data_IF_056763752739
#
_entry.id   IF_056763752739
#
_cell.length_a   1.000
_cell.length_b   1.000
_cell.length_c   1.000
_cell.angle_alpha   90.00
_cell.angle_beta   90.00
_cell.angle_gamma   90.00
#
_symmetry.space_group_name_H-M   'P 1'
#
loop_
_entity.id
_entity.type
_entity.pdbx_description
1 polymer ?
#
# COMPACT_ATOMS: atom_id res chain seq x y z
N UNK A 1 -39.92 -20.71 19.15
CA UNK A 1 -38.54 -20.33 19.13
C UNK A 1 -38.02 -21.60 18.44
N UNK A 2 -37.61 -21.26 17.05
CA UNK A 2 -36.82 -22.26 16.61
C UNK A 2 -35.69 -22.50 17.29
N UNK A 3 -34.94 -23.76 17.22
CA UNK A 3 -33.74 -23.83 17.71
C UNK A 3 -32.80 -23.39 17.40
N UNK A 4 -31.70 -22.89 17.52
CA UNK A 4 -30.49 -22.14 17.00
C UNK A 4 -30.29 -23.07 15.88
N UNK A 5 -30.13 -23.14 14.41
CA UNK A 5 -29.64 -24.09 13.78
C UNK A 5 -28.32 -24.87 14.12
N UNK A 6 -28.37 -26.28 14.02
CA UNK A 6 -27.42 -27.00 15.03
C UNK A 6 -26.03 -26.64 13.77
N UNK A 7 -26.38 -26.10 12.50
CA UNK A 7 -25.46 -25.78 11.95
C UNK A 7 -24.14 -24.94 12.06
N UNK A 8 -24.80 -23.92 12.51
CA UNK A 8 -24.18 -22.57 12.63
C UNK A 8 -23.41 -22.59 14.31
N UNK A 9 -23.67 -23.45 15.12
CA UNK A 9 -23.09 -23.73 16.46
C UNK A 9 -22.30 -24.46 15.98
N UNK A 10 -22.05 -25.75 15.26
CA UNK A 10 -21.12 -26.85 15.11
C UNK A 10 -20.11 -25.81 14.06
N UNK A 11 -20.26 -24.95 13.19
CA UNK A 11 -19.37 -24.28 12.47
C UNK A 11 -18.68 -23.39 13.59
N UNK A 12 -19.09 -22.86 14.54
CA UNK A 12 -18.40 -22.17 15.54
C UNK A 12 -17.70 -22.67 16.34
N UNK A 13 -18.13 -24.11 16.67
CA UNK A 13 -17.28 -24.87 17.23
C UNK A 13 -15.99 -25.19 16.87
N UNK A 14 -16.04 -25.15 15.64
CA UNK A 14 -15.08 -25.77 14.54
C UNK A 14 -13.97 -24.75 14.29
N UNK A 15 -14.52 -23.60 14.03
CA UNK A 15 -13.25 -22.69 13.52
C UNK A 15 -12.75 -22.04 15.32
N UNK A 16 -13.66 -21.78 16.18
CA UNK A 16 -12.87 -21.69 17.51
C UNK A 16 -11.80 -22.59 17.83
N UNK A 17 -11.82 -24.49 17.75
CA UNK A 17 -11.16 -24.72 18.07
C UNK A 17 -9.49 -25.18 17.31
N UNK A 18 -9.57 -24.35 16.05
CA UNK A 18 -8.63 -24.50 15.29
C UNK A 18 -7.24 -22.71 15.62
N UNK A 19 -8.68 -21.82 16.50
CA UNK A 19 -7.77 -20.84 16.87
C UNK A 19 -6.91 -20.80 18.14
N UNK A 20 -5.81 -20.74 18.34
CA UNK A 20 -4.92 -20.51 19.64
C UNK A 20 -5.32 -19.67 20.49
N UNK A 21 -5.02 -20.55 21.53
CA UNK A 21 -5.18 -19.29 23.00
C UNK A 21 -4.83 -18.32 22.93
N UNK A 22 -5.92 -17.07 22.97
CA UNK A 22 -5.48 -15.71 22.68
C UNK A 22 -6.29 -14.91 22.88
N UNK A 23 -5.79 -13.46 22.60
CA UNK A 23 -6.56 -12.17 23.57
C UNK A 23 -7.85 -12.26 22.08
N UNK A 24 -7.36 -12.92 21.19
CA UNK A 24 -8.78 -12.77 20.01
C UNK A 24 -9.43 -13.48 20.13
N UNK A 25 -8.71 -15.34 20.97
CA UNK A 25 -10.52 -16.19 21.19
C UNK A 25 -11.12 -15.74 22.11
N UNK A 26 -10.78 -14.75 23.03
CA UNK A 26 -11.20 -14.64 24.13
C UNK A 26 -12.31 -13.68 24.19
N UNK A 27 -11.68 -12.38 22.98
CA UNK A 27 -12.98 -11.46 22.42
C UNK A 27 -14.10 -11.84 21.90
N UNK A 28 -13.71 -13.05 20.91
CA UNK A 28 -14.43 -13.73 20.34
C UNK A 28 -15.40 -14.64 20.99
N UNK A 29 -14.88 -15.43 21.85
CA UNK A 29 -16.43 -15.52 23.03
C UNK A 29 -17.35 -14.63 23.56
N UNK A 30 -17.04 -13.41 23.89
CA UNK A 30 -17.75 -12.07 24.45
C UNK A 30 -18.48 -11.83 23.78
N UNK A 31 -18.24 -11.58 22.16
CA UNK A 31 -19.33 -10.92 20.85
C UNK A 31 -20.41 -11.36 21.27
N UNK A 32 -21.45 -10.55 20.91
CA UNK A 32 -23.15 -10.72 21.03
C UNK A 32 -22.93 -12.02 19.22
N UNK A 33 -23.87 -12.90 19.26
CA UNK A 33 -23.90 -13.70 18.42
C UNK A 33 -23.46 -13.38 17.15
N UNK A 34 -24.15 -12.75 16.11
CA UNK A 34 -24.15 -11.85 14.90
C UNK A 34 -22.56 -11.67 14.25
N UNK A 35 -21.73 -10.32 15.42
CA UNK A 35 -20.74 -10.28 15.37
C UNK A 35 -19.53 -11.56 15.19
N UNK A 36 -19.84 -12.05 16.42
CA UNK A 36 -18.79 -13.18 16.66
C UNK A 36 -19.20 -14.35 15.35
N UNK A 37 -20.58 -14.61 14.81
CA UNK A 37 -20.61 -15.67 13.33
C UNK A 37 -19.80 -14.77 12.20
N UNK A 38 -19.78 -13.46 12.14
CA UNK A 38 -19.18 -12.28 11.29
C UNK A 38 -17.44 -12.88 11.25
N UNK A 39 -17.37 -12.32 12.28
CA UNK A 39 -16.08 -12.38 12.69
C UNK A 39 -15.13 -14.19 12.00
N UNK A 40 -15.79 -14.96 12.98
CA UNK A 40 -15.49 -16.43 12.60
C UNK A 40 -15.87 -16.90 11.02
N UNK A 41 -17.13 -16.30 10.48
CA UNK A 41 -16.88 -16.58 8.86
C UNK A 41 -15.35 -16.29 8.23
N UNK A 42 -15.03 -14.80 8.72
CA UNK A 42 -14.22 -14.01 7.88
C UNK A 42 -12.83 -14.96 8.19
N UNK A 43 -12.45 -14.86 9.42
CA UNK A 43 -11.44 -15.95 9.99
C UNK A 43 -11.34 -17.66 9.10
N UNK A 44 -12.81 -17.83 8.63
CA UNK A 44 -12.62 -19.20 7.64
C UNK A 44 -12.05 -19.01 6.09
N UNK A 45 -12.56 -17.99 5.76
CA UNK A 45 -12.74 -17.07 4.29
C UNK A 45 -10.52 -17.05 4.66
N UNK A 46 -10.33 -16.48 5.28
CA UNK A 46 -8.96 -16.01 5.30
C UNK A 46 -8.31 -16.82 5.49
N UNK A 47 -7.20 -17.31 4.92
CA UNK A 47 -5.19 -18.30 5.14
C UNK A 47 -4.84 -17.76 6.43
N UNK A 48 -5.45 -17.10 7.11
CA UNK A 48 -4.07 -16.44 8.52
C UNK A 48 -3.07 -17.72 8.99
N UNK A 49 -1.94 -17.04 8.71
CA UNK A 49 -0.81 -17.22 9.37
C UNK A 49 -0.48 -17.79 10.55
N UNK A 50 0.32 -18.84 11.31
CA UNK A 50 0.26 -19.22 12.56
C UNK A 50 0.78 -18.28 13.43
N UNK A 51 1.90 -17.09 13.24
CA UNK A 51 2.14 -16.36 13.03
C UNK A 51 1.64 -15.22 13.91
N UNK A 52 0.86 -14.80 13.35
CA UNK A 52 -0.41 -13.78 12.94
C UNK A 52 -1.45 -13.45 14.29
N UNK A 53 -1.47 -14.60 14.30
CA UNK A 53 -3.11 -14.84 15.59
C UNK A 53 -2.43 -14.18 16.82
N UNK A 54 -1.19 -14.14 17.15
CA UNK A 54 -0.96 -12.83 17.72
C UNK A 54 -1.23 -11.57 17.69
N UNK A 55 -1.17 -11.07 16.95
CA UNK A 55 -1.37 -9.72 16.35
C UNK A 55 -2.71 -9.29 16.14
N UNK A 56 -3.16 -10.07 15.67
CA UNK A 56 -4.87 -10.99 15.42
C UNK A 56 -6.09 -10.37 16.41
N UNK A 57 -6.65 -8.84 15.94
CA UNK A 57 -7.60 -8.31 16.94
C UNK A 57 -9.35 -8.61 16.55
N UNK A 58 -10.45 -8.37 17.15
CA UNK A 58 -11.53 -8.33 16.84
C UNK A 58 -12.28 -6.95 17.46
N UNK A 59 -13.11 -6.16 16.60
CA UNK A 59 -13.80 -4.82 17.35
C UNK A 59 -15.20 -6.12 17.90
N UNK A 60 -15.58 -5.18 18.79
CA UNK A 60 -17.50 -5.54 18.97
C UNK A 60 -18.08 -5.42 17.76
N UNK A 61 -18.32 -5.21 16.72
CA UNK A 61 -19.26 -5.26 15.81
C UNK A 61 -18.77 -6.51 14.87
N UNK A 62 -17.26 -7.32 15.02
CA UNK A 62 -17.00 -8.57 14.33
C UNK A 62 -15.90 -7.70 12.88
N UNK A 63 -15.69 -7.27 13.23
CA UNK A 63 -14.23 -6.33 12.53
C UNK A 63 -12.94 -6.60 12.86
N UNK A 64 -11.95 -7.40 11.71
CA UNK A 64 -10.78 -7.75 12.05
C UNK A 64 -9.90 -6.86 11.91
N UNK A 65 -9.15 -7.30 12.08
CA UNK A 65 -7.49 -6.64 12.49
C UNK A 65 -6.46 -6.79 12.64
N UNK A 66 -5.18 -6.18 12.11
CA UNK A 66 -3.91 -6.52 12.69
C UNK A 66 -3.75 -5.45 13.96
N UNK A 67 -3.18 -5.77 15.24
CA UNK A 67 -2.51 -4.99 16.02
C UNK A 67 -1.28 -4.77 15.86
N UNK A 68 -0.65 -3.75 16.16
CA UNK A 68 1.01 -3.43 16.43
C UNK A 68 1.46 -3.52 14.75
N UNK A 69 1.07 -3.64 13.49
CA UNK A 69 0.74 -3.41 11.93
C UNK A 69 2.50 -2.60 11.81
N UNK A 70 2.66 -3.03 10.64
CA UNK A 70 4.59 -2.98 10.62
C UNK A 70 5.37 -1.93 11.14
N UNK A 71 5.82 -2.20 12.29
CA UNK A 71 6.40 -1.43 13.20
C UNK A 71 7.19 -0.47 12.09
N UNK A 72 6.82 1.16 12.26
CA UNK A 72 8.10 1.42 11.31
C UNK A 72 9.62 1.45 11.50
N UNK A 73 10.45 1.96 10.53
CA UNK A 73 11.50 1.29 10.57
C UNK A 73 11.94 2.40 11.53
N UNK A 74 13.83 2.12 12.57
CA UNK A 74 14.06 2.76 13.27
C UNK A 74 14.44 4.38 12.05
N UNK A 75 14.28 5.19 12.65
CA UNK A 75 14.90 6.37 11.78
C UNK A 75 16.50 6.76 11.53
N UNK A 76 16.77 6.46 10.67
CA UNK A 76 17.75 7.20 10.11
C UNK A 76 18.89 7.52 11.27
N UNK A 77 19.81 7.52 11.61
CA UNK A 77 20.62 8.79 12.18
C UNK A 77 21.03 9.49 12.09
N UNK A 78 20.19 10.64 12.54
CA UNK A 78 20.47 12.05 12.18
C UNK A 78 21.82 12.42 11.61
N UNK A 79 22.13 12.74 10.50
CA UNK A 79 23.49 12.89 9.72
C UNK A 79 23.64 14.43 10.75
N UNK A 80 24.94 14.82 11.35
CA UNK A 80 24.84 15.71 11.64
C UNK A 80 25.20 16.60 10.89
N UNK A 81 24.10 17.75 11.42
CA UNK A 81 24.16 19.02 9.99
C UNK A 81 25.62 19.51 9.81
N UNK A 82 25.80 19.93 8.60
CA UNK A 82 27.53 19.95 8.87
C UNK A 82 27.81 21.39 9.43
N UNK A 83 28.64 21.40 10.44
CA UNK A 83 29.10 22.78 11.52
C UNK A 83 28.89 24.06 10.52
N UNK A 84 27.52 24.61 10.63
CA UNK A 84 27.52 26.00 10.31
C UNK A 84 28.21 26.85 11.11
N UNK A 85 29.22 27.74 10.05
CA UNK A 85 30.64 28.60 10.39
C UNK A 85 29.32 29.69 10.87
N UNK A 86 29.35 29.71 11.90
CA UNK A 86 29.42 31.34 12.82
C UNK A 86 27.88 31.61 12.31
N UNK A 87 26.54 32.03 13.30
CA UNK A 87 26.65 33.49 13.77
C UNK A 87 25.61 33.21 14.33
N UNK A 88 25.85 33.66 15.66
CA UNK A 88 24.69 33.50 17.34
C UNK A 88 23.53 34.69 16.85
N UNK A 89 22.32 33.81 17.12
CA UNK A 89 21.36 34.34 16.83
C UNK A 89 20.59 33.89 18.45
N UNK A 90 20.54 34.74 19.35
CA UNK A 90 20.38 34.67 20.35
C UNK A 90 18.64 33.84 20.30
N UNK A 91 18.55 33.13 21.48
CA UNK A 91 16.91 32.54 21.89
C UNK A 91 16.17 33.29 22.71
N UNK A 92 15.15 33.66 22.18
CA UNK A 92 14.45 34.57 22.73
C UNK A 92 13.11 33.25 23.71
N UNK A 93 13.34 33.43 24.76
CA UNK A 93 12.37 32.72 25.67
C UNK A 93 10.94 32.75 25.40
N UNK A 94 10.10 32.08 24.54
CA UNK A 94 8.68 32.59 24.70
C UNK A 94 8.06 32.01 26.17
N UNK A 95 7.14 32.67 26.22
CA UNK A 95 6.05 32.23 28.17
C UNK A 95 5.36 31.38 27.83
N UNK A 96 5.29 30.59 29.22
CA UNK A 96 4.61 29.49 29.66
C UNK A 96 3.38 30.08 29.61
N UNK A 97 2.41 29.19 29.13
CA UNK A 97 0.58 29.56 28.75
C UNK A 97 0.17 28.48 30.03
N UNK A 98 -0.75 29.63 30.70
CA UNK A 98 -1.36 28.48 31.60
C UNK A 98 -2.56 27.92 31.21
N UNK A 99 -2.87 26.84 31.21
CA UNK A 99 -3.96 25.69 31.20
C UNK A 99 -5.15 25.97 31.95
N UNK A 100 -5.89 26.53 31.07
CA UNK A 100 -7.84 26.83 31.85
C UNK A 100 -8.23 25.68 31.38
N UNK A 101 -8.25 24.92 31.76
CA UNK A 101 -9.87 23.90 31.14
C UNK A 101 -11.35 24.32 31.26
N UNK A 102 -11.83 24.20 30.47
CA UNK A 102 -13.72 24.91 30.17
C UNK A 102 -13.64 23.84 29.25
N UNK A 103 -15.42 23.10 30.00
CA UNK A 103 -15.92 22.42 29.60
C UNK A 103 -16.37 22.42 28.61
N UNK A 104 -16.94 21.50 27.31
CA UNK A 104 -17.91 21.81 26.45
C UNK A 104 -17.27 22.24 25.23
N UNK A 105 -16.52 22.24 24.06
CA UNK A 105 -16.47 22.19 23.07
C UNK A 105 -16.68 20.95 22.09
N UNK A 106 -18.17 21.52 21.42
CA UNK A 106 -18.44 21.26 19.99
C UNK A 106 -16.96 20.47 19.13
N UNK A 107 -17.20 19.45 18.31
CA UNK A 107 -15.83 18.96 18.05
C UNK A 107 -15.66 20.12 16.44
N UNK A 108 -15.10 20.84 16.82
CA UNK A 108 -14.58 22.05 15.63
C UNK A 108 -15.01 21.07 14.38
N UNK A 109 -15.17 21.46 13.49
CA UNK A 109 -15.22 20.86 12.00
C UNK A 109 -14.21 21.06 11.57
N UNK A 110 -13.75 19.95 11.07
CA UNK A 110 -12.27 19.84 10.17
C UNK A 110 -12.24 21.06 9.58
N UNK A 111 -10.95 21.53 9.80
CA UNK A 111 -11.19 22.80 8.80
C UNK A 111 -10.64 22.14 7.42
N UNK A 112 -11.43 23.05 6.35
CA UNK A 112 -11.14 22.36 5.07
C UNK A 112 -9.57 23.23 4.37
N UNK A 113 -8.93 21.99 4.19
CA UNK A 113 -7.44 22.09 4.21
C UNK A 113 -7.16 22.16 2.35
N UNK A 114 -6.65 23.23 1.70
CA UNK A 114 -6.26 23.40 0.69
C UNK A 114 -5.85 21.65 -0.18
N UNK A 115 -6.68 21.27 -1.37
CA UNK A 115 -6.91 20.28 -2.02
C UNK A 115 -5.34 20.08 -2.58
N UNK A 116 -4.62 18.95 -2.47
CA UNK A 116 -3.40 18.21 -2.73
C UNK A 116 -3.19 18.30 -4.33
N UNK A 117 -2.30 17.64 -4.20
CA UNK A 117 -1.72 17.67 -6.14
C UNK A 117 -3.16 16.94 -6.71
N UNK A 118 -3.70 17.00 -7.33
CA UNK A 118 -4.24 16.32 -8.66
C UNK A 118 -3.87 14.97 -9.14
N UNK A 119 -3.63 13.90 -8.55
CA UNK A 119 -3.37 12.96 -9.60
C UNK A 119 -4.27 11.46 -9.84
N UNK A 120 -4.04 10.98 -10.47
CA UNK A 120 -5.45 9.59 -11.15
C UNK A 120 -4.34 8.65 -12.07
N UNK A 121 -4.06 8.05 -11.22
CA UNK A 121 -3.07 6.35 -12.35
C UNK A 121 -4.17 6.23 -13.19
N UNK A 122 -5.47 6.01 -13.16
CA UNK A 122 -6.24 5.20 -13.92
C UNK A 122 -7.85 5.66 -14.33
N UNK A 123 -7.70 7.05 -14.73
CA UNK A 123 -9.21 7.39 -14.77
C UNK A 123 -9.87 6.85 -15.33
N UNK A 124 -11.21 6.30 -14.85
CA UNK A 124 -12.61 5.41 -15.47
C UNK A 124 -12.37 4.41 -14.76
N UNK A 125 -11.66 3.49 -14.37
CA UNK A 125 -11.78 2.52 -13.65
C UNK A 125 -13.06 2.61 -12.48
N UNK A 126 -13.75 1.81 -12.24
CA UNK A 126 -14.71 1.58 -11.33
C UNK A 126 -14.17 1.14 -9.84
N UNK A 127 -13.12 0.30 -9.47
CA UNK A 127 -12.16 0.30 -8.61
C UNK A 127 -11.11 1.72 -8.50
N UNK A 128 -11.37 2.47 -6.70
CA UNK A 128 -10.44 3.51 -6.53
C UNK A 128 -10.12 2.92 -5.19
N UNK A 129 -9.04 3.37 -5.43
CA UNK A 129 -8.08 3.74 -4.23
C UNK A 129 -7.61 5.20 -3.50
N UNK A 130 -8.51 5.82 -2.83
CA UNK A 130 -8.20 7.17 -2.34
C UNK A 130 -7.41 7.57 -1.82
N UNK A 131 -6.57 7.96 -1.71
CA UNK A 131 -5.37 8.69 -0.60
C UNK A 131 -5.75 9.76 -0.07
N UNK A 132 -6.24 9.91 1.22
CA UNK A 132 -6.34 11.10 1.90
C UNK A 132 -5.71 11.71 2.47
N UNK A 133 -5.13 12.81 2.27
CA UNK A 133 -4.52 14.20 2.90
C UNK A 133 -4.70 14.80 3.05
N UNK A 134 -6.09 15.09 3.39
CA UNK A 134 -6.68 16.33 3.63
C UNK A 134 -7.82 16.10 4.77
N UNK A 135 -7.47 14.74 5.60
CA UNK A 135 -8.34 14.64 6.87
C UNK A 135 -9.48 14.21 6.91
N UNK A 136 -10.06 13.53 7.68
CA UNK A 136 -11.32 12.84 8.09
C UNK A 136 -11.81 12.60 9.30
N UNK A 137 -13.10 12.83 9.51
CA UNK A 137 -13.90 12.28 10.97
C UNK A 137 -14.10 11.01 10.56
N UNK A 138 -13.97 10.47 11.39
CA UNK A 138 -14.49 8.86 11.45
C UNK A 138 -15.55 8.66 12.47
N UNK A 139 -16.30 8.45 12.33
CA UNK A 139 -17.64 8.10 13.07
C UNK A 139 -18.65 7.07 12.82
N UNK A 140 -19.03 5.91 13.60
CA UNK A 140 -20.45 5.24 13.32
C UNK A 140 -19.65 3.70 12.09
N UNK A 141 -18.47 4.07 12.12
CA UNK A 141 -18.11 2.54 11.91
C UNK A 141 -17.14 1.74 12.82
N UNK A 142 -16.52 0.54 12.42
CA UNK A 142 -16.31 -0.54 13.09
C UNK A 142 -15.42 -0.13 13.94
N UNK A 143 -13.76 0.93 13.66
CA UNK A 143 -13.36 1.75 14.40
C UNK A 143 -13.75 2.52 15.83
N UNK A 144 -15.31 2.84 15.79
CA UNK A 144 -16.18 3.21 16.68
C UNK A 144 -17.11 2.35 17.55
N UNK A 145 -16.91 1.05 17.08
CA UNK A 145 -17.96 -0.32 18.07
C UNK A 145 -17.65 -0.62 19.15
N UNK A 146 -16.08 -0.25 19.56
CA UNK A 146 -15.73 -0.87 20.90
C UNK A 146 -16.52 0.24 21.80
N UNK A 147 -16.63 0.07 23.13
CA UNK A 147 -16.91 0.83 24.27
C UNK A 147 -16.08 2.16 24.64
N UNK A 148 -15.00 1.77 24.21
CA UNK A 148 -13.25 2.71 24.81
C UNK A 148 -13.58 3.50 23.63
N UNK A 149 -13.63 3.05 22.41
CA UNK A 149 -13.89 3.90 20.81
C UNK A 149 -14.56 4.72 20.58
N UNK A 150 -16.00 4.66 21.41
CA UNK A 150 -17.31 5.04 20.94
C UNK A 150 -17.36 6.67 21.12
N UNK A 151 -16.14 7.45 21.04
CA UNK A 151 -16.29 8.53 20.11
C UNK A 151 -15.56 8.60 18.24
N UNK A 152 -16.00 10.20 17.66
CA UNK A 152 -15.54 10.23 17.05
C UNK A 152 -14.18 10.67 16.50
N UNK A 153 -13.03 10.07 15.87
CA UNK A 153 -12.02 10.13 15.83
C UNK A 153 -12.08 11.51 14.85
N UNK A 154 -11.46 12.41 14.67
CA UNK A 154 -10.67 13.69 13.55
C UNK A 154 -9.62 13.71 13.57
N UNK A 155 -9.42 12.65 12.35
CA UNK A 155 -7.82 12.94 11.58
C UNK A 155 -7.49 13.76 11.05
N UNK A 156 -6.04 14.36 11.36
CA UNK A 156 -5.61 15.83 10.59
C UNK A 156 -5.12 15.45 9.21
N UNK A 157 -4.91 16.45 8.38
CA UNK A 157 -4.52 16.27 6.94
C UNK A 157 -2.79 15.58 7.26
N UNK A 158 -2.13 15.85 5.98
CA UNK A 158 -0.62 14.93 6.23
C UNK A 158 -0.24 16.76 6.57
N UNK A 159 0.92 16.79 7.43
CA UNK A 159 1.48 18.25 7.62
C UNK A 159 2.93 17.76 8.14
N UNK A 160 3.86 18.84 8.04
CA UNK A 160 5.23 18.11 7.79
C UNK A 160 5.98 19.81 8.58
N UNK A 161 5.59 20.90 8.34
CA UNK A 161 6.07 22.25 8.75
C UNK A 161 5.17 22.57 9.48
N UNK A 162 3.45 22.01 10.06
CA UNK A 162 2.52 22.51 11.48
C UNK A 162 1.52 23.57 10.53
N UNK A 163 1.64 23.41 9.32
CA UNK A 163 0.40 24.32 8.97
C UNK A 163 -0.70 23.47 8.44
N UNK A 164 -1.75 23.49 8.88
CA UNK A 164 -2.46 22.27 8.80
C UNK A 164 -3.76 22.95 7.91
N UNK A 165 -3.63 24.10 7.09
CA UNK A 165 -4.57 25.07 6.71
C UNK A 165 -3.95 25.15 5.09
N UNK A 166 -2.66 24.73 4.90
CA UNK A 166 -2.48 24.33 3.34
C UNK A 166 -1.35 23.39 3.20
N UNK A 167 -0.82 22.75 1.96
CA UNK A 167 -0.05 22.26 1.63
C UNK A 167 1.50 23.00 1.12
N UNK A 168 2.59 22.99 1.34
CA UNK A 168 3.32 23.80 1.09
C UNK A 168 4.10 23.15 0.03
N UNK A 169 5.16 23.56 -0.82
CA UNK A 169 5.60 22.90 -1.75
C UNK A 169 6.56 21.76 -1.59
N UNK A 170 6.72 21.14 -0.38
CA UNK A 170 7.66 20.24 -0.16
C UNK A 170 6.76 19.34 0.17
N UNK A 171 5.51 19.62 0.55
CA UNK A 171 4.53 18.40 0.85
C UNK A 171 3.44 17.84 0.24
N UNK A 172 3.59 18.93 -1.14
CA UNK A 172 3.03 18.36 -2.74
C UNK A 172 4.23 17.77 -3.36
N UNK A 173 5.37 18.42 -3.09
CA UNK A 173 6.40 16.90 -3.53
C UNK A 173 6.35 15.83 -2.92
N UNK A 174 6.43 15.48 -1.62
CA UNK A 174 6.08 14.36 -0.54
C UNK A 174 4.69 13.31 -1.31
N UNK A 175 3.35 14.07 -1.25
CA UNK A 175 2.13 13.48 -1.81
C UNK A 175 2.47 13.44 -3.08
N UNK A 176 2.83 14.03 -4.13
CA UNK A 176 3.49 13.47 -5.20
C UNK A 176 3.97 11.72 -5.37
N UNK A 177 5.01 11.87 -4.74
CA UNK A 177 6.16 11.09 -4.93
C UNK A 177 5.47 9.64 -3.84
N UNK A 178 4.86 9.65 -2.55
CA UNK A 178 3.77 8.68 -2.32
C UNK A 178 2.32 7.89 -2.84
N UNK A 179 1.98 9.11 -3.73
CA UNK A 179 1.11 8.40 -5.00
C UNK A 179 1.55 7.83 -6.04
N UNK A 180 3.06 8.37 -6.29
CA UNK A 180 3.54 7.52 -7.76
C UNK A 180 4.11 5.94 -7.13
N UNK A 181 4.55 5.83 -5.98
CA UNK A 181 4.71 4.70 -5.47
C UNK A 181 3.64 3.49 -5.60
N UNK A 182 2.36 4.08 -4.31
CA UNK A 182 1.75 3.52 -4.63
C UNK A 182 0.78 3.45 -5.83
N UNK A 183 0.76 3.96 -6.63
CA UNK A 183 0.47 3.83 -8.17
C UNK A 183 0.82 2.69 -9.11
N UNK A 184 2.64 2.61 -8.66
CA UNK A 184 3.21 1.84 -8.93
C UNK A 184 2.88 0.31 -8.33
N UNK A 185 2.44 0.37 -7.21
CA UNK A 185 2.66 -1.04 -6.47
C UNK A 185 0.83 -1.60 -7.15
N UNK A 186 0.11 -1.21 -7.37
CA UNK A 186 -1.09 -1.44 -7.94
C UNK A 186 -1.44 -0.77 -9.63
N UNK A 187 0.05 -0.60 -10.48
CA UNK A 187 -0.22 -0.25 -11.83
C UNK A 187 -0.74 -2.02 -12.50
N UNK A 188 -0.51 -3.33 -11.58
CA UNK A 188 -0.82 -4.55 -12.48
C UNK A 188 -2.68 -4.76 -12.43
N UNK A 189 -3.21 -3.95 -11.75
CA UNK A 189 -4.49 -4.07 -11.58
C UNK A 189 -5.54 -3.05 -12.09
N UNK A 190 -6.71 -3.51 -12.42
CA UNK A 190 -7.74 -2.36 -13.16
C UNK A 190 -8.23 -1.42 -11.99
N UNK A 191 -7.37 -0.13 -11.37
CA UNK A 191 -7.68 0.52 -10.41
C UNK A 191 -7.35 2.01 -10.33
N UNK A 192 -8.13 2.81 -10.13
CA UNK A 192 -7.57 4.07 -10.14
C UNK A 192 -7.06 4.70 -8.87
N UNK A 193 -5.78 4.28 -8.55
CA UNK A 193 -5.09 5.29 -7.18
C UNK A 193 -5.00 7.39 -7.35
N UNK A 194 -5.97 7.36 -6.55
CA UNK A 194 -6.43 9.29 -6.87
C UNK A 194 -5.64 10.07 -5.24
N UNK A 195 -5.37 10.94 -5.68
CA UNK A 195 -5.82 12.01 -4.78
C UNK A 195 -7.11 12.84 -4.82
N UNK A 196 -8.14 12.41 -5.31
CA UNK A 196 -8.95 13.23 -5.93
C UNK A 196 -10.53 12.28 -4.86
N UNK A 197 -10.78 13.23 -4.00
CA UNK A 197 -11.77 12.78 -3.66
C UNK A 197 -13.06 12.23 -4.22
N UNK A 198 -13.51 10.94 -4.21
CA UNK A 198 -14.67 10.49 -4.65
C UNK A 198 -15.74 10.87 -4.54
N UNK A 199 -16.81 11.37 -5.36
CA UNK A 199 -17.62 11.88 -4.65
C UNK A 199 -18.91 10.69 -4.59
N UNK A 200 -18.34 9.39 -4.51
CA UNK A 200 -19.15 8.35 -3.99
C UNK A 200 -18.26 7.74 -3.68
N UNK A 201 -18.38 6.78 -2.38
CA UNK A 201 -17.79 5.82 -1.89
C UNK A 201 -18.64 4.76 -1.83
N UNK A 202 -18.16 3.54 -2.68
CA UNK A 202 -19.32 2.29 -3.13
C UNK A 202 -18.17 1.20 -2.16
N UNK A 203 -18.68 -0.34 -2.51
CA UNK A 203 -17.73 -1.38 -1.82
C UNK A 203 -16.75 -1.58 -2.49
N UNK A 204 -16.07 -0.82 -3.71
CA UNK A 204 -14.84 -0.74 -4.48
C UNK A 204 -13.89 0.61 -4.23
N UNK A 205 -14.61 0.95 -3.55
CA UNK A 205 -13.99 2.89 -3.35
C UNK A 205 -13.09 2.58 -1.99
N UNK A 206 -11.83 2.18 -1.89
CA UNK A 206 -10.55 2.08 -0.58
C UNK A 206 -10.59 3.37 -0.26
N UNK A 207 -10.31 4.01 0.79
CA UNK A 207 -9.37 4.90 1.85
C UNK A 207 -8.33 4.69 2.87
N UNK A 208 -7.67 5.35 1.95
CA UNK A 208 -6.18 5.62 2.78
C UNK A 208 -6.29 6.48 3.26
N UNK A 209 -6.08 7.02 4.83
CA UNK A 209 -6.20 7.88 5.40
C UNK A 209 -4.80 8.50 6.02
N UNK A 210 -3.58 9.35 5.24
CA UNK A 210 -2.73 9.46 5.81
C UNK A 210 -2.65 10.46 6.58
N UNK A 211 -2.50 10.44 8.22
CA UNK A 211 -2.91 11.38 9.15
C UNK A 211 -1.67 11.18 10.16
N UNK A 212 -1.76 12.11 11.43
CA UNK A 212 -1.03 11.89 12.27
C UNK A 212 -1.71 10.58 13.29
N UNK A 213 -0.73 9.80 14.19
CA UNK A 213 -1.01 8.79 15.40
C UNK A 213 -2.04 9.18 16.33
N UNK A 214 -2.10 10.71 16.39
CA UNK A 214 -3.02 11.61 17.26
C UNK A 214 -4.15 12.81 16.35
N UNK A 215 -5.04 12.50 16.99
CA UNK A 215 -6.12 13.41 16.59
C UNK A 215 -6.28 14.86 16.65
N UNK A 216 -6.85 15.35 15.85
CA UNK A 216 -6.74 16.90 16.29
C UNK A 216 -7.42 17.35 17.42
N UNK A 217 -8.16 15.98 18.47
CA UNK A 217 -8.24 16.37 20.07
C UNK A 217 -7.53 16.17 21.15
N UNK A 218 -6.20 15.57 20.32
CA UNK A 218 -5.38 14.82 21.51
C UNK A 218 -5.55 13.48 21.82
N UNK A 219 -6.41 13.05 21.15
CA UNK A 219 -6.73 10.81 21.18
C UNK A 219 -6.28 10.26 19.96
N UNK A 220 -5.78 9.49 21.05
CA UNK A 220 -4.75 8.62 19.74
C UNK A 220 -5.62 7.51 19.17
N UNK A 221 -4.95 7.47 17.95
CA UNK A 221 -5.67 6.89 16.67
C UNK A 221 -5.52 5.55 17.41
N UNK A 222 -6.44 4.76 16.13
CA UNK A 222 -6.54 3.14 16.37
C UNK A 222 -5.38 2.25 15.95
N UNK A 223 -4.47 1.51 17.26
CA UNK A 223 -3.33 0.99 16.54
C UNK A 223 -2.40 1.70 16.57
N UNK A 224 -2.31 3.00 17.05
CA UNK A 224 -1.51 4.49 16.99
C UNK A 224 0.24 4.25 16.99
N UNK A 225 0.96 3.26 17.39
CA UNK A 225 2.32 2.99 17.62
C UNK A 225 2.71 1.99 16.70
N UNK A 226 1.98 1.30 15.67
CA UNK A 226 2.52 1.17 14.46
C UNK A 226 2.57 2.37 13.60
N UNK A 227 2.87 1.79 12.24
CA UNK A 227 3.04 2.19 10.93
C UNK A 227 1.78 2.76 10.24
N UNK A 228 0.69 1.89 10.60
CA UNK A 228 -0.79 1.98 10.00
C UNK A 228 -1.39 0.66 11.14
N UNK A 229 -2.82 1.20 10.62
CA UNK A 229 -3.54 -0.35 10.35
C UNK A 229 -4.86 0.04 9.48
N UNK A 230 -5.48 -1.25 9.08
CA UNK A 230 -6.50 -1.41 7.86
C UNK A 230 -7.90 -3.13 8.81
N UNK A 231 -9.01 -2.48 8.69
CA UNK A 231 -9.99 -3.43 7.97
C UNK A 231 -9.52 -4.96 7.19
N UNK A 232 -9.23 -5.98 7.73
CA UNK A 232 -9.02 -7.46 7.18
C UNK A 232 -10.50 -7.89 6.15
N UNK A 233 -10.11 -7.64 5.18
CA UNK A 233 -10.46 -8.95 3.98
C UNK A 233 -12.06 -7.91 3.57
N UNK A 234 -11.98 -6.51 3.54
CA UNK A 234 -13.22 -5.83 3.29
C UNK A 234 -13.65 -5.20 2.06
N UNK A 235 -12.90 -5.06 0.93
CA UNK A 235 -12.86 -4.43 -0.08
C UNK A 235 -14.02 -5.50 -0.88
N UNK A 236 -14.38 -4.96 -1.43
CA UNK A 236 -16.14 -5.57 -2.27
C UNK A 236 -16.97 -6.25 -1.29
N UNK A 237 -16.82 -5.47 -0.41
CA UNK A 237 -18.49 -6.18 0.71
C UNK A 237 -19.13 -4.70 0.87
N UNK A 238 -20.20 -4.81 0.61
CA UNK A 238 -21.37 -4.01 0.43
C UNK A 238 -21.14 -3.02 1.47
N UNK A 239 -20.94 -3.07 2.97
CA UNK A 239 -20.61 -2.15 3.73
C UNK A 239 -19.29 -1.64 4.26
N UNK A 240 -17.75 -1.80 3.02
CA UNK A 240 -16.85 -1.45 3.46
C UNK A 240 -16.95 0.04 3.54
N UNK A 241 -17.79 0.65 2.49
CA UNK A 241 -17.52 2.07 2.81
C UNK A 241 -18.27 2.68 4.09
N UNK A 242 -19.36 2.45 4.54
CA UNK A 242 -19.68 2.52 5.60
C UNK A 242 -19.16 2.63 7.41
N UNK A 243 -18.96 0.96 7.25
CA UNK A 243 -18.37 0.29 8.15
C UNK A 243 -16.92 0.03 8.27
N UNK A 244 -16.19 -0.27 7.78
CA UNK A 244 -14.72 -0.72 7.12
C UNK A 244 -13.24 0.06 7.17
N UNK A 245 -13.78 1.43 6.74
CA UNK A 245 -13.07 2.42 5.92
C UNK A 245 -13.09 3.38 6.98
N UNK A 246 -11.95 4.29 7.10
CA UNK A 246 -10.73 4.24 6.61
C UNK A 246 -9.57 3.23 6.80
N UNK A 247 -8.78 2.48 5.67
CA UNK A 247 -7.15 2.31 6.45
C UNK A 247 -6.50 3.35 6.79
N UNK A 248 -5.52 3.34 8.12
CA UNK A 248 -4.88 4.27 8.34
C UNK A 248 -3.28 3.86 8.23
N UNK A 249 -3.08 5.60 7.81
CA UNK A 249 -1.32 5.87 7.77
C UNK A 249 -0.69 6.50 8.95
N UNK A 250 -0.17 6.14 9.12
CA UNK A 250 0.70 7.34 10.25
C UNK A 250 1.35 7.61 9.76
N UNK A 251 1.61 9.16 8.84
CA UNK A 251 2.87 9.74 8.66
C UNK A 251 3.85 10.18 9.36
N UNK A 252 3.53 10.59 10.96
CA UNK A 252 4.86 10.75 12.28
C UNK A 252 5.07 9.49 12.66
N UNK A 253 4.99 8.65 12.65
CA UNK A 253 5.71 7.25 12.70
C UNK A 253 6.73 7.02 11.91
N UNK A 254 6.70 7.60 10.89
CA UNK A 254 7.79 7.43 9.74
C UNK A 254 8.60 8.32 9.67
N UNK A 255 8.85 9.54 10.58
CA UNK A 255 9.69 11.02 9.98
C UNK A 255 8.92 11.42 9.18
N UNK A 256 7.98 11.24 8.58
CA UNK A 256 7.51 11.95 7.07
C UNK A 256 8.44 11.27 6.09
N UNK A 257 8.97 9.96 6.27
CA UNK A 257 9.88 9.78 4.84
C UNK A 257 8.72 8.84 3.85
N UNK A 258 8.53 9.82 2.58
CA UNK A 258 7.78 9.04 1.42
C UNK A 258 7.71 7.81 1.08
N UNK A 259 8.87 7.83 1.22
CA UNK A 259 8.55 6.01 0.69
C UNK A 259 8.13 5.06 1.91
N UNK A 260 8.43 5.23 2.97
CA UNK A 260 8.20 4.55 4.10
C UNK A 260 6.82 4.72 4.29
N UNK A 261 6.02 5.86 4.21
CA UNK A 261 4.59 5.94 4.04
C UNK A 261 3.52 5.33 2.88
N UNK A 262 4.38 5.13 1.49
CA UNK A 262 4.14 4.74 0.52
C UNK A 262 3.57 3.19 0.57
N UNK A 263 5.15 2.93 1.29
CA UNK A 263 4.89 1.08 1.33
C UNK A 263 3.62 1.00 2.33
N UNK A 264 3.68 1.47 3.50
CA UNK A 264 2.44 1.57 4.38
C UNK A 264 1.15 1.48 3.99
N UNK A 265 1.11 2.25 3.12
CA UNK A 265 -0.48 2.61 2.51
C UNK A 265 -0.76 1.26 1.54
N UNK A 266 0.22 0.87 0.57
CA UNK A 266 -0.08 -0.21 0.12
C UNK A 266 -0.15 -1.66 1.07
N UNK A 267 0.63 -1.14 1.93
CA UNK A 267 0.74 -2.48 2.90
C UNK A 267 -1.14 -2.91 3.87
N UNK A 268 -1.22 -1.43 4.40
CA UNK A 268 -3.08 -1.44 4.31
C UNK A 268 -4.01 -1.37 3.73
N UNK A 269 -3.42 -1.08 2.49
CA UNK A 269 -4.40 -1.51 1.44
C UNK A 269 -4.84 -2.54 1.16
N UNK A 270 -3.68 -3.44 1.05
CA UNK A 270 -3.33 -5.17 0.71
C UNK A 270 -4.51 -5.75 2.03
N UNK A 271 -4.50 -5.09 3.38
CA UNK A 271 -5.15 -6.11 4.08
C UNK A 271 -6.33 -5.70 4.31
N UNK A 272 -6.76 -4.56 3.22
CA UNK A 272 -8.24 -4.88 2.98
C UNK A 272 -8.91 -5.57 2.00
N UNK A 273 -7.71 -6.10 1.26
CA UNK A 273 -7.91 -7.49 0.00
C UNK A 273 -8.01 -8.56 0.87
N UNK A 274 -7.67 -8.76 1.96
CA UNK A 274 -7.80 -9.81 2.98
C UNK A 274 -6.21 -10.69 2.81
N UNK A 275 -5.34 -9.73 2.12
CA UNK A 275 -3.66 -10.31 2.48
C UNK A 275 -3.19 -10.63 3.83
N UNK A 276 -2.64 -11.64 4.44
CA UNK A 276 -2.31 -11.69 5.63
C UNK A 276 -0.52 -11.04 5.24
N UNK A 277 0.32 -10.71 6.61
CA UNK A 277 1.46 -10.41 6.93
C UNK A 277 2.30 -11.46 5.55
N UNK A 278 3.64 -11.20 5.30
CA UNK A 278 4.63 -11.77 4.32
C UNK A 278 6.00 -11.98 5.74
N UNK A 279 6.11 -13.29 6.35
CA UNK A 279 6.86 -13.36 7.18
C UNK A 279 7.96 -14.72 7.19
N UNK A 280 8.51 -14.93 7.89
CA UNK A 280 9.62 -15.71 8.01
C UNK A 280 8.63 -16.73 9.11
N UNK A 281 9.17 -18.38 8.88
CA UNK A 281 8.86 -19.30 9.60
C UNK A 281 9.06 -18.52 11.21
N UNK A 282 7.80 -17.84 12.17
CA UNK A 282 8.45 -18.11 13.39
C UNK A 282 8.64 -16.38 13.67
N UNK A 283 8.40 -15.79 12.55
CA UNK A 283 8.16 -14.44 12.44
C UNK A 283 7.00 -13.12 11.53
N UNK A 284 6.53 -12.76 12.19
CA UNK A 284 5.29 -12.13 11.36
C UNK A 284 5.80 -11.41 10.00
N UNK A 285 6.82 -11.04 10.31
CA UNK A 285 7.37 -9.85 8.99
C UNK A 285 8.93 -10.57 8.46
N UNK A 286 9.03 -10.31 7.52
CA UNK A 286 10.03 -10.66 6.52
C UNK A 286 10.52 -9.39 6.30
N UNK A 287 11.59 -8.86 6.29
CA UNK A 287 12.92 -7.38 6.41
C UNK A 287 13.42 -7.47 4.91
N UNK A 288 13.02 -8.61 3.67
CA UNK A 288 13.22 -8.37 2.80
C UNK A 288 14.62 -8.78 2.78
N UNK A 289 15.46 -9.23 1.17
CA UNK A 289 16.87 -9.43 0.99
C UNK A 289 17.85 -8.78 0.05
N UNK A 290 18.63 -8.81 -0.27
CA UNK A 290 19.71 -8.34 -1.56
C UNK A 290 20.50 -7.10 -0.90
N UNK A 291 21.03 -6.50 -1.94
CA UNK A 291 21.36 -4.44 -1.46
C UNK A 291 21.76 -4.08 -2.76
N UNK A 292 21.42 -2.64 -2.80
CA UNK A 292 21.52 -1.87 -4.00
C UNK A 292 20.41 -1.98 -4.88
N UNK A 293 20.10 -1.78 -6.05
CA UNK A 293 19.36 -1.58 -7.06
C UNK A 293 18.30 -3.00 -7.33
N UNK A 294 18.87 -3.93 -7.11
CA UNK A 294 18.05 -5.04 -6.87
C UNK A 294 17.59 -5.45 -5.24
N UNK A 295 18.07 -4.73 -4.43
CA UNK A 295 17.13 -4.76 -2.79
C UNK A 295 16.06 -4.98 -3.08
N UNK A 296 15.36 -6.47 -2.36
CA UNK A 296 13.99 -6.55 -2.65
C UNK A 296 13.39 -7.22 -0.96
N UNK A 297 11.75 -6.72 -1.10
CA UNK A 297 11.18 -6.92 -0.25
C UNK A 297 9.49 -7.16 -0.16
N UNK A 298 9.03 -8.04 0.36
CA UNK A 298 7.66 -7.97 0.19
C UNK A 298 6.66 -6.64 0.47
N UNK A 299 6.04 -6.50 -0.16
CA UNK A 299 4.72 -5.20 0.37
C UNK A 299 3.75 -5.75 1.85
N UNK A 300 3.82 -6.66 1.84
CA UNK A 300 2.87 -7.42 3.37
C UNK A 300 3.63 -7.74 4.21
N UNK A 301 5.61 -7.78 4.05
CA UNK A 301 6.22 -7.60 4.86
C UNK A 301 6.24 -6.24 5.82
N UNK A 302 7.58 -6.04 5.64
CA UNK A 302 9.03 -4.64 6.07
C UNK A 302 9.50 -4.40 5.57
N UNK A 303 9.18 -4.33 3.95
CA UNK A 303 10.29 -3.92 2.94
C UNK A 303 11.18 -2.61 2.62
N UNK A 304 10.84 -1.76 3.92
CA UNK A 304 10.76 -0.74 4.34
C UNK A 304 13.14 -0.02 4.03
N UNK A 305 13.03 0.91 3.10
CA UNK A 305 14.65 1.04 2.57
C UNK A 305 14.54 -0.33 1.65
N UNK A 306 13.96 -0.67 1.19
CA UNK A 306 14.48 -1.43 -0.02
C UNK A 306 14.02 -1.14 -1.25
N UNK A 307 15.03 -1.28 -2.59
CA UNK A 307 14.37 -0.74 -3.64
C UNK A 307 13.34 -0.73 -4.72
N UNK A 308 13.33 -2.29 -4.79
CA UNK A 308 12.22 -3.11 -4.99
C UNK A 308 11.10 -3.83 -3.82
N UNK A 309 10.06 -3.45 -4.10
CA UNK A 309 9.00 -3.93 -2.71
C UNK A 309 7.61 -4.26 -3.75
N UNK A 310 6.97 -6.06 -3.82
CA UNK A 310 6.33 -6.30 -4.80
C UNK A 310 5.40 -7.27 -3.88
N UNK A 311 4.23 -7.07 -4.45
CA UNK A 311 3.54 -8.36 -4.03
C UNK A 311 4.07 -9.81 -3.48
N UNK A 312 3.85 -10.65 -3.10
CA UNK A 312 4.54 -11.93 -3.34
C UNK A 312 3.47 -13.16 -2.79
N UNK A 313 3.96 -14.22 -3.47
CA UNK A 313 3.56 -15.52 -2.80
C UNK A 313 4.26 -16.16 -1.98
N UNK A 314 5.06 -15.90 -1.38
CA UNK A 314 6.28 -16.59 -0.64
C UNK A 314 7.65 -16.59 -1.37
N UNK A 315 7.63 -16.46 -2.11
CA UNK A 315 9.28 -16.65 -3.24
C UNK A 315 10.40 -16.27 -2.63
N UNK A 316 10.53 -16.66 -1.17
CA UNK A 316 11.50 -16.67 -0.16
C UNK A 316 12.27 -17.40 0.32
N UNK A 317 12.89 -17.74 1.21
CA UNK A 317 13.58 -18.63 1.52
C UNK A 317 12.77 -18.79 3.19
N UNK A 318 12.38 -19.75 3.44
CA UNK A 318 11.52 -19.75 4.66
C UNK A 318 9.92 -19.18 4.63
N UNK A 319 9.40 -18.57 4.19
CA UNK A 319 8.55 -18.55 4.01
C UNK A 319 7.12 -18.53 4.81
N UNK A 320 6.32 -17.90 5.25
CA UNK A 320 5.19 -18.65 6.59
C UNK A 320 4.17 -18.07 5.67
N UNK A 321 4.05 -17.24 4.70
CA UNK A 321 2.72 -17.17 3.91
C UNK A 321 3.00 -17.65 2.63
N UNK A 322 1.78 -18.11 1.72
CA UNK A 322 2.44 -18.61 0.71
C UNK A 322 1.01 -18.29 0.06
N UNK A 323 0.16 -17.30 0.54
CA UNK A 323 -0.80 -16.60 -0.46
C UNK A 323 -0.57 -15.69 -1.37
N UNK A 324 -0.95 -15.99 -2.70
CA UNK A 324 -0.83 -15.52 -4.08
C UNK A 324 -1.83 -13.89 -3.93
N UNK A 325 -0.88 -12.97 -3.67
CA UNK A 325 -1.26 -11.44 -3.53
C UNK A 325 -1.93 -10.96 -4.93
N UNK A 326 -1.20 -11.17 -5.85
CA UNK A 326 -2.07 -11.10 -7.16
C UNK A 326 -3.09 -11.22 -7.26
N UNK A 327 -3.15 -12.76 -7.43
CA UNK A 327 -4.53 -13.72 -7.54
C UNK A 327 -5.81 -13.26 -6.68
N UNK A 328 -5.52 -12.80 -5.30
CA UNK A 328 -6.52 -12.60 -4.47
C UNK A 328 -6.91 -10.63 -4.90
N UNK A 329 -5.87 -10.31 -4.79
CA UNK A 329 -6.48 -8.82 -5.39
C UNK A 329 -7.04 -8.75 -6.77
N UNK A 330 -6.58 -8.91 -7.65
CA UNK A 330 -7.22 -9.51 -9.29
C UNK A 330 -9.00 -9.90 -9.37
N UNK A 331 -8.69 -10.98 -8.22
CA UNK A 331 -10.58 -11.41 -7.98
C UNK A 331 -11.35 -10.13 -7.44
N UNK A 332 -10.75 -9.24 -7.38
CA UNK A 332 -11.69 -8.36 -6.57
C UNK A 332 -11.26 -7.23 -7.88
N UNK A 333 -10.50 -7.12 -8.20
CA UNK A 333 -10.44 -5.41 -9.16
C UNK A 333 -9.95 -6.01 -10.71
N UNK A 334 -9.93 -7.48 -11.10
CA UNK A 334 -8.84 -7.48 -12.29
C UNK A 334 -7.72 -7.41 -12.21
N UNK A 335 -7.03 -7.62 -13.93
CA UNK A 335 -5.93 -7.23 -14.29
C UNK A 335 -6.19 -6.11 -15.00
N UNK A 336 -5.14 -5.04 -15.41
CA UNK A 336 -5.20 -4.32 -16.54
C UNK A 336 -5.27 -5.07 -17.66
N UNK A 337 -5.78 -4.16 -18.81
CA UNK A 337 -5.93 -4.80 -20.16
C UNK A 337 -4.12 -4.60 -20.44
N UNK A 338 -3.62 -5.93 -20.96
CA UNK A 338 -2.44 -6.42 -21.58
C UNK A 338 -2.19 -5.32 -22.96
N UNK A 339 -1.04 -4.23 -22.72
CA UNK A 339 -1.31 -3.33 -24.13
C UNK A 339 -0.19 -3.89 -25.39
N UNK A 340 0.69 -4.98 -24.94
CA UNK A 340 1.50 -5.73 -26.20
C UNK A 340 1.43 -6.93 -25.84
N UNK A 341 1.03 -7.81 -27.47
CA UNK A 341 0.84 -8.96 -27.37
C UNK A 341 2.43 -9.59 -26.74
N UNK A 342 1.97 -10.88 -26.16
CA UNK A 342 3.07 -12.27 -25.38
C UNK A 342 3.62 -12.85 -26.85
N UNK A 343 3.59 -12.52 -28.58
CA UNK A 343 3.90 -13.08 -29.25
C UNK A 343 4.62 -12.41 -30.66
N UNK A 344 5.51 -12.47 -31.56
CA UNK A 344 6.00 -12.28 -32.30
C UNK A 344 4.83 -11.85 -33.54
N UNK A 345 3.64 -13.03 -33.54
CA UNK A 345 2.41 -12.63 -34.21
C UNK A 345 1.53 -11.66 -33.99
N UNK A 346 1.77 -10.94 -32.25
CA UNK A 346 0.71 -10.15 -31.69
C UNK A 346 1.57 -9.02 -31.30
N UNK A 347 2.92 -9.09 -31.61
CA UNK A 347 3.76 -7.57 -31.21
C UNK A 347 2.84 -6.31 -31.56
N UNK A 348 3.30 -5.27 -30.67
CA UNK A 348 2.32 -4.21 -30.98
C UNK A 348 3.79 -3.17 -31.71
N UNK A 349 3.38 -2.50 -32.71
CA UNK A 349 3.82 -1.80 -33.37
C UNK A 349 4.73 -0.56 -32.44
N UNK A 350 5.73 -0.55 -32.35
CA UNK A 350 6.80 0.89 -31.57
C UNK A 350 6.41 2.20 -32.70
N UNK A 351 6.15 2.63 -31.65
CA UNK A 351 6.19 4.06 -31.81
C UNK A 351 7.42 4.69 -32.60
N UNK A 352 7.42 5.37 -33.97
CA UNK A 352 8.60 5.33 -34.15
C UNK A 352 8.79 7.27 -34.46
N UNK A 353 10.01 7.86 -34.07
CA UNK A 353 9.96 9.34 -34.70
C UNK A 353 11.42 9.10 -35.16
N UNK A 354 11.29 9.31 -35.92
CA UNK A 354 13.06 9.60 -36.98
C UNK A 354 13.83 8.38 -36.99
N UNK A 355 15.13 8.61 -35.92
CA UNK A 355 15.63 7.52 -35.56
C UNK A 355 15.54 6.83 -34.59
N UNK A 356 14.04 7.35 -33.82
CA UNK A 356 14.41 6.80 -31.94
C UNK A 356 12.76 6.01 -32.33
N UNK A 357 12.70 5.12 -31.44
CA UNK A 357 11.18 4.30 -31.40
C UNK A 357 11.18 4.41 -29.54
N UNK A 358 10.28 4.35 -29.49
CA UNK A 358 9.64 4.59 -27.90
C UNK A 358 7.99 3.82 -27.33
N UNK A 359 7.74 3.28 -26.96
CA UNK A 359 6.85 2.32 -26.17
C UNK A 359 7.06 2.43 -24.49
N UNK A 360 6.14 1.71 -23.47
CA UNK A 360 5.83 1.80 -22.47
C UNK A 360 4.42 1.09 -21.93
N UNK A 361 4.91 -0.06 -21.24
CA UNK A 361 3.88 -0.82 -20.69
C UNK A 361 3.72 -1.28 -19.43
N UNK A 362 3.00 -2.39 -19.12
CA UNK A 362 3.01 -2.76 -17.49
C UNK A 362 3.10 -4.46 -17.84
N UNK A 363 4.06 -4.74 -17.00
CA UNK A 363 3.98 -6.43 -16.90
C UNK A 363 2.59 -6.62 -15.36
N UNK A 364 2.32 -7.26 -15.97
CA UNK A 364 0.77 -7.20 -15.44
C UNK A 364 0.56 -8.47 -14.65
N UNK A 365 1.11 -9.22 -14.96
CA UNK A 365 1.40 -10.98 -14.56
C UNK A 365 2.61 -11.58 -14.42
N UNK A 366 2.89 -12.52 -13.87
CA UNK A 366 4.31 -12.97 -13.97
C UNK A 366 5.16 -13.49 -15.03
N UNK A 367 4.16 -14.21 -16.07
CA UNK A 367 4.18 -15.17 -17.27
C UNK A 367 3.97 -13.57 -18.33
N UNK A 368 3.56 -12.39 -18.08
CA UNK A 368 4.07 -11.28 -18.92
C UNK A 368 4.59 -11.04 -19.80
N UNK A 369 4.76 -11.18 -21.18
CA UNK A 369 5.88 -10.93 -22.29
C UNK A 369 5.25 -9.64 -23.18
N UNK A 370 5.87 -8.32 -23.15
CA UNK A 370 5.22 -7.51 -24.03
C UNK A 370 6.69 -7.88 -25.33
N UNK A 371 5.90 -8.01 -26.24
CA UNK A 371 6.91 -7.80 -27.42
C UNK A 371 6.46 -6.79 -28.50
N UNK A 372 7.17 -5.82 -28.71
CA UNK A 372 7.07 -4.54 -29.63
C UNK A 372 7.94 -4.47 -30.84
N UNK A 373 7.20 -4.78 -32.40
CA UNK A 373 7.87 -4.61 -33.44
C UNK A 373 8.33 -3.29 -34.24
N UNK A 374 9.22 -3.10 -34.62
CA UNK A 374 9.64 -2.53 -35.68
C UNK A 374 10.46 -2.79 -36.60
N UNK A 375 11.01 -1.59 -37.70
CA UNK A 375 11.99 -1.80 -39.33
C UNK A 375 12.91 -0.67 -38.51
N UNK A 376 14.20 -1.47 -39.18
CA UNK A 376 15.39 -0.93 -38.98
C UNK A 376 16.38 -0.98 -40.79
N UNK A 377 16.95 0.11 -40.57
CA UNK A 377 18.30 0.15 -41.56
C UNK A 377 19.49 -0.65 -40.94
N UNK A 378 20.51 -1.57 -41.98
CA UNK A 378 21.77 -1.69 -41.89
C UNK A 378 22.52 -0.63 -41.25
N UNK A 379 22.67 -1.07 -39.83
CA UNK A 379 23.68 -0.63 -38.78
C UNK A 379 23.44 -0.58 -37.28
N UNK A 380 23.71 0.24 -36.52
CA UNK A 380 24.08 -0.29 -34.87
C UNK A 380 22.73 0.51 -34.24
N UNK A 381 21.90 -0.78 -34.02
CA UNK A 381 20.86 -0.21 -32.89
C UNK A 381 21.07 -0.67 -31.19
N UNK A 382 20.87 1.05 -30.48
CA UNK A 382 20.93 0.73 -28.90
C UNK A 382 19.55 0.82 -28.55
N UNK A 383 19.22 -0.31 -27.51
CA UNK A 383 17.81 -0.04 -26.94
C UNK A 383 18.52 -0.37 -25.48
N UNK A 384 17.42 0.38 -25.02
CA UNK A 384 16.93 0.38 -23.55
C UNK A 384 15.55 0.10 -23.43
N UNK A 385 15.26 -0.86 -21.97
CA UNK A 385 13.93 -0.63 -21.17
C UNK A 385 14.62 -0.43 -19.86
N UNK A 386 14.27 0.76 -19.13
CA UNK A 386 13.76 1.01 -17.91
C UNK A 386 12.65 0.64 -16.99
N UNK A 387 12.65 0.03 -15.96
CA UNK A 387 12.18 0.20 -14.48
C UNK A 387 11.25 1.33 -14.38
N UNK A 388 9.98 1.53 -14.04
CA UNK A 388 9.75 2.55 -13.41
C UNK A 388 10.38 3.62 -12.56
N UNK A 389 11.11 4.73 -12.06
CA UNK A 389 11.07 5.45 -11.21
C UNK A 389 10.56 6.76 -10.44
N UNK A 390 10.27 6.98 -9.34
CA UNK A 390 10.15 7.94 -9.07
C UNK A 390 10.72 9.03 -9.50
N UNK A 391 10.08 10.76 -9.92
CA UNK A 391 10.99 11.44 -10.30
C UNK A 391 11.90 12.08 -9.55
N UNK A 392 12.09 11.66 -8.56
CA UNK A 392 13.02 12.36 -7.89
C UNK A 392 14.25 11.47 -7.30
N UNK A 393 14.17 10.35 -7.35
CA UNK A 393 14.78 9.06 -7.19
C UNK A 393 15.71 8.19 -8.45
N UNK A 394 15.96 6.90 -7.67
CA UNK A 394 16.47 6.32 -8.33
C UNK A 394 15.97 4.70 -8.17
N UNK A 395 14.89 5.16 -6.94
CA UNK A 395 14.25 4.06 -6.36
C UNK A 395 12.51 4.31 -6.70
N UNK A 396 11.68 2.88 -6.50
CA UNK A 396 10.95 2.48 -6.55
C UNK A 396 9.74 2.31 -7.42
N UNK A 397 10.82 1.87 -9.07
CA UNK A 397 10.25 1.01 -9.24
C UNK A 397 10.63 -0.61 -9.18
N UNK A 398 9.22 -1.56 -9.64
CA UNK A 398 9.00 -2.71 -9.26
C UNK A 398 9.00 -3.57 -9.48
N UNK A 399 9.77 -3.09 -11.31
CA UNK A 399 10.00 -4.28 -12.35
C UNK A 399 11.77 -4.22 -12.41
N UNK A 400 12.23 -5.51 -12.07
CA UNK A 400 13.17 -6.07 -12.76
C UNK A 400 13.27 -6.99 -14.16
N UNK A 401 13.95 -5.98 -15.02
CA UNK A 401 13.63 -6.37 -16.43
C UNK A 401 15.00 -7.06 -17.02
N UNK A 402 13.82 -7.67 -18.34
CA UNK A 402 14.69 -8.40 -18.90
C UNK A 402 14.44 -7.96 -19.91
N UNK A 403 15.55 -7.85 -21.39
CA UNK A 403 15.36 -7.38 -23.03
C UNK A 403 16.32 -8.59 -23.44
N UNK A 404 15.02 -8.84 -24.65
CA UNK A 404 15.53 -9.60 -25.54
C UNK A 404 15.51 -8.70 -26.78
N UNK A 405 16.35 -9.16 -27.71
CA UNK A 405 16.09 -8.84 -29.45
C UNK A 405 15.79 -9.88 -30.13
N UNK A 406 14.90 -9.82 -30.80
CA UNK A 406 14.64 -11.27 -31.82
C UNK A 406 14.65 -10.28 -33.31
N UNK A 407 14.96 -11.80 -33.98
CA UNK A 407 15.15 -11.18 -35.27
C UNK A 407 13.96 -11.44 -36.31
N UNK A 408 13.53 -11.43 -37.59
CA UNK A 408 12.42 -11.43 -38.24
C UNK A 408 11.90 -13.21 -38.39
N UNK A 409 12.64 -14.07 -37.59
CA UNK A 409 11.82 -15.13 -37.91
C UNK A 409 12.03 -15.73 -36.16
N UNK A 410 11.96 -14.46 -35.45
CA UNK A 410 11.73 -14.61 -33.70
C UNK A 410 12.73 -15.32 -33.04
N UNK A 411 13.66 -15.54 -33.92
CA UNK A 411 14.84 -15.79 -33.51
C UNK A 411 15.42 -15.24 -32.02
N UNK A 412 15.56 -15.18 -30.42
CA UNK A 412 16.76 -14.16 -29.94
C UNK A 412 18.13 -14.19 -30.63
N UNK A 413 18.65 -12.82 -30.74
CA UNK A 413 19.37 -12.66 -31.42
C UNK A 413 20.33 -12.07 -30.56
N UNK A 414 19.74 -11.18 -29.24
CA UNK A 414 20.52 -10.90 -28.27
C UNK A 414 19.53 -10.50 -26.50
N UNK A 415 20.28 -10.30 -25.87
CA UNK A 415 19.66 -10.63 -24.83
C UNK A 415 20.47 -9.55 -23.54
N UNK A 416 19.82 -8.77 -22.67
CA UNK A 416 20.43 -8.34 -21.70
C UNK A 416 19.17 -8.43 -19.95
N UNK A 417 20.21 -9.03 -19.02
CA UNK A 417 19.38 -9.07 -17.71
C UNK A 417 20.37 -8.89 -16.90
N UNK A 418 20.46 -7.62 -16.23
CA UNK A 418 21.58 -6.86 -15.19
C UNK A 418 21.10 -7.75 -14.30
N UNK A 419 22.75 -8.46 -13.50
CA UNK A 419 22.23 -9.20 -11.92
C UNK A 419 22.58 -7.84 -10.96
N UNK A 420 22.44 -6.91 -11.34
CA UNK A 420 22.72 -5.66 -10.15
C UNK A 420 21.95 -4.45 -10.68
N UNK A 421 20.93 -4.76 -11.22
CA UNK A 421 20.41 -3.49 -11.90
C UNK A 421 18.85 -3.58 -12.51
N UNK A 422 17.95 -2.67 -12.40
CA UNK A 422 16.26 -3.00 -12.70
C UNK A 422 16.36 -3.03 -14.09
N UNK A 423 17.05 -2.40 -14.56
CA UNK A 423 16.97 -1.54 -16.24
C UNK A 423 17.96 -2.38 -16.95
N UNK A 424 17.30 -2.72 -18.50
CA UNK A 424 18.37 -3.43 -19.10
C UNK A 424 18.64 -2.76 -20.61
N UNK A 425 19.54 -2.91 -21.35
CA UNK A 425 20.25 -2.13 -22.09
C UNK A 425 20.80 -3.14 -23.32
N UNK A 426 21.04 -3.35 -24.88
CA UNK A 426 22.12 -3.89 -25.25
C UNK A 426 21.73 -2.76 -26.58
N UNK A 427 23.37 -2.88 -27.27
CA UNK A 427 23.65 -2.27 -28.46
C UNK A 427 23.57 -3.99 -29.45
N UNK A 428 23.19 -3.31 -30.69
CA UNK A 428 23.34 -5.25 -31.79
C UNK A 428 23.34 -4.27 -33.34
N UNK A 429 24.51 -5.22 -33.91
CA UNK A 429 24.76 -4.45 -34.97
C UNK A 429 23.54 -5.49 -36.15
N UNK A 430 22.68 -4.80 -36.68
CA UNK A 430 21.71 -4.78 -37.27
C UNK A 430 21.76 -5.01 -38.65
N UNK A 431 21.40 -5.84 -39.55
CA UNK A 431 21.07 -5.77 -41.24
C UNK A 431 19.46 -5.30 -41.40
N UNK A 432 19.16 -4.50 -42.26
CA UNK A 432 17.99 -3.68 -42.80
C UNK A 432 16.97 -5.15 -42.72
N UNK A 433 15.70 -5.03 -42.04
CA UNK A 433 14.52 -5.65 -41.73
C UNK A 433 13.47 -5.09 -41.14
#
# INVERSE_FOLDING_TARGET
>A
MAAPDDSIAQFEQMILAQIPASQLKSKLLTLAPNPRLRALKKLFELQIPAADFASLRVKSDGGLFYANDAPPPPLPPQEAAPAATGESRALESSPERAETSAPGSIAAAAVPVASPPIRNSRPGSTNVLYLDFNGHVITGTSWNSDPEDAHAYVGVAYDTDGDLTSFSDDEQSDIIEIWERVAEDFAPFDVNVTTVEPSTFTSTTGRALITANVDANGVSMPAHTGGGVAQLGVFGNSDYATRSSPAFVYYNNFGSNEANIAEAVSHELGHNFGLSHDGLIGTTYYNGHGSGNISWGPIMGTGYGRNVSQWSQGEYFNANNTQDDFAIMAAEMGYVFDEAGATTATATAATVAGSTITNSGIISQQDDVDIYSFSTATGSINLAVNSYRVSTGTHGGNGDLKLELLDASGSVVATHAPSGDTNASLTYSATAG
#
